data_IF_181382204466
#
_entry.id   IF_181382204466
#
_cell.length_a   1.000
_cell.length_b   1.000
_cell.length_c   1.000
_cell.angle_alpha   90.00
_cell.angle_beta   90.00
_cell.angle_gamma   90.00
#
_symmetry.space_group_name_H-M   'P 1'
#
loop_
_entity.id
_entity.type
_entity.pdbx_description
1 polymer ?
#
# COMPACT_ATOMS: atom_id res chain seq x y z
N UNK A 1 -35.08 0.52 10.43
CA UNK A 1 -34.20 0.16 9.89
C UNK A 1 -32.67 0.37 10.95
N UNK A 2 -32.04 -1.18 11.16
CA UNK A 2 -30.44 -0.24 12.12
C UNK A 2 -29.73 0.57 11.11
N UNK A 3 -29.25 1.23 11.62
CA UNK A 3 -28.30 2.35 11.25
C UNK A 3 -27.46 1.44 11.09
N UNK A 4 -26.42 1.21 9.15
CA UNK A 4 -25.48 0.97 8.63
C UNK A 4 -24.26 1.21 9.87
N UNK A 5 -23.24 0.12 10.25
CA UNK A 5 -22.50 0.52 11.11
C UNK A 5 -20.65 0.83 10.14
N UNK A 6 -19.80 1.63 10.28
CA UNK A 6 -18.96 2.74 9.45
C UNK A 6 -18.01 2.33 10.79
N UNK A 7 -16.51 2.34 10.53
CA UNK A 7 -15.51 2.48 11.56
C UNK A 7 -15.33 3.83 11.56
N UNK A 8 -15.62 4.18 12.93
CA UNK A 8 -15.52 6.04 13.33
C UNK A 8 -13.88 6.33 13.52
N UNK A 9 -13.68 7.47 13.58
CA UNK A 9 -12.15 7.82 13.84
C UNK A 9 -11.77 7.21 15.03
N UNK A 10 -11.76 7.44 16.71
CA UNK A 10 -11.35 6.56 17.59
C UNK A 10 -10.54 5.08 17.67
N UNK A 11 -12.16 4.37 16.72
CA UNK A 11 -12.03 3.29 16.81
C UNK A 11 -10.94 2.67 15.00
N UNK A 12 -10.69 3.40 14.47
CA UNK A 12 -9.58 3.30 13.22
C UNK A 12 -8.20 3.68 13.80
N UNK A 13 -8.28 4.86 14.46
CA UNK A 13 -6.69 5.02 15.60
C UNK A 13 -6.53 4.00 16.19
N UNK A 14 -6.81 3.23 17.06
CA UNK A 14 -7.05 2.14 17.93
C UNK A 14 -6.57 0.96 17.14
N UNK A 15 -7.32 0.71 15.92
CA UNK A 15 -6.93 -0.65 15.17
C UNK A 15 -5.54 -0.15 14.62
N UNK A 16 -5.50 0.93 13.89
CA UNK A 16 -3.82 0.83 13.21
C UNK A 16 -2.47 0.99 14.18
N UNK A 17 -3.30 1.59 15.34
CA UNK A 17 -1.88 1.38 17.08
C UNK A 17 -1.86 -0.45 16.82
N UNK A 18 -2.46 -1.01 16.85
CA UNK A 18 -2.63 -2.29 17.06
C UNK A 18 -1.56 -3.53 16.22
N UNK A 19 -2.44 -3.28 15.01
CA UNK A 19 -1.56 -3.55 13.52
C UNK A 19 -0.19 -3.05 13.24
N UNK A 20 -0.11 -2.10 12.96
CA UNK A 20 0.93 -1.33 12.43
C UNK A 20 1.94 -1.32 13.53
N UNK A 21 3.11 -2.77 13.05
CA UNK A 21 4.09 -1.88 13.69
C UNK A 21 5.25 -0.86 14.22
N UNK A 22 5.11 0.01 12.78
CA UNK A 22 5.87 1.25 12.73
C UNK A 22 5.17 2.86 12.91
N UNK A 23 4.21 2.22 13.01
CA UNK A 23 3.33 3.89 13.99
C UNK A 23 3.81 3.34 15.28
N UNK A 24 4.07 4.34 15.95
CA UNK A 24 4.07 5.21 17.63
C UNK A 24 3.46 5.49 17.67
N UNK A 25 2.65 5.58 18.91
CA UNK A 25 1.50 7.06 19.01
C UNK A 25 2.09 8.46 19.80
N UNK A 26 2.33 9.53 19.23
CA UNK A 26 2.51 10.49 19.41
C UNK A 26 2.06 10.69 21.19
N UNK A 27 2.70 11.11 22.01
CA UNK A 27 2.57 11.60 23.48
C UNK A 27 2.87 12.73 23.40
N UNK A 28 3.52 13.65 21.99
CA UNK A 28 3.03 14.96 22.69
C UNK A 28 1.97 15.30 21.94
N UNK A 29 0.74 14.55 21.77
CA UNK A 29 -0.13 15.40 21.04
C UNK A 29 -0.53 16.56 19.86
N UNK A 30 0.62 16.27 19.30
CA UNK A 30 1.02 17.03 18.13
C UNK A 30 -0.08 16.02 17.21
N UNK A 31 0.42 15.05 16.79
CA UNK A 31 -0.20 14.27 16.10
C UNK A 31 -1.22 12.63 16.28
N UNK A 32 -1.46 11.85 15.76
CA UNK A 32 -2.07 10.78 16.83
C UNK A 32 -1.11 9.78 16.55
N UNK A 33 -0.16 9.79 15.45
CA UNK A 33 1.00 8.84 15.55
C UNK A 33 2.65 9.47 14.92
N UNK A 34 3.67 8.56 15.01
CA UNK A 34 4.66 9.25 14.75
C UNK A 34 4.81 8.15 14.01
N UNK A 35 5.71 8.18 12.34
CA UNK A 35 5.82 6.82 11.04
C UNK A 35 7.69 7.14 11.84
N UNK A 36 8.22 6.54 11.93
CA UNK A 36 9.29 6.26 12.22
C UNK A 36 10.21 6.13 10.87
N UNK A 37 10.09 5.48 9.83
CA UNK A 37 10.41 5.34 8.73
C UNK A 37 9.47 6.02 7.35
N UNK A 38 10.09 7.42 6.68
CA UNK A 38 9.12 8.07 6.10
C UNK A 38 8.61 7.11 4.73
N UNK A 39 9.33 5.87 4.50
CA UNK A 39 8.24 5.38 2.88
C UNK A 39 7.11 3.95 3.50
N UNK A 40 7.05 4.01 4.59
CA UNK A 40 5.61 4.13 5.39
C UNK A 40 4.90 5.23 5.43
N UNK A 41 4.65 6.26 5.50
CA UNK A 41 4.18 7.12 4.74
C UNK A 41 3.80 7.45 3.26
N UNK A 42 4.83 6.88 2.60
CA UNK A 42 4.25 7.05 1.23
C UNK A 42 3.34 6.06 0.95
N UNK A 43 4.08 4.78 1.56
CA UNK A 43 2.62 3.49 1.40
C UNK A 43 1.77 4.00 1.85
N UNK A 44 1.11 4.40 2.80
CA UNK A 44 -0.14 4.95 3.43
C UNK A 44 -0.45 6.03 2.07
N UNK A 45 0.25 7.20 2.05
CA UNK A 45 0.13 7.91 0.63
C UNK A 45 -0.61 7.05 -0.64
N UNK A 46 -0.30 6.25 -0.88
CA UNK A 46 -0.28 5.57 -1.82
C UNK A 46 -1.58 4.84 -2.06
N UNK A 47 -1.92 4.04 -0.88
CA UNK A 47 -3.08 3.14 -0.84
C UNK A 47 -4.43 3.52 0.07
N UNK A 48 -4.29 4.65 0.31
CA UNK A 48 -5.06 5.73 0.96
C UNK A 48 -5.43 7.01 0.39
N UNK A 49 -6.47 7.60 0.92
CA UNK A 49 -6.53 9.23 0.78
C UNK A 49 -6.16 10.08 1.82
N UNK A 50 -4.32 9.27 1.81
CA UNK A 50 -3.56 10.07 3.00
C UNK A 50 -2.66 11.10 2.39
N UNK A 51 -2.75 12.49 2.21
CA UNK A 51 -1.74 13.48 1.32
C UNK A 51 -0.71 14.24 2.51
N UNK A 52 0.88 14.50 1.95
CA UNK A 52 2.17 15.42 2.48
C UNK A 52 1.43 16.92 2.62
N UNK A 53 1.38 17.58 3.45
CA UNK A 53 1.53 19.25 3.53
C UNK A 53 2.70 19.83 3.18
N UNK A 54 2.98 20.54 2.20
CA UNK A 54 4.06 21.22 1.66
C UNK A 54 3.55 22.59 2.50
N UNK A 55 2.87 23.52 2.19
CA UNK A 55 2.55 24.61 2.39
C UNK A 55 1.05 24.46 2.66
N UNK A 56 0.01 25.85 2.91
CA UNK A 56 -1.32 26.30 2.66
C UNK A 56 -1.61 26.03 1.47
N UNK A 57 -0.98 26.43 -0.18
CA UNK A 57 -1.35 25.77 -1.10
C UNK A 57 -0.82 24.50 -1.52
N UNK A 58 0.13 23.94 -1.57
CA UNK A 58 0.64 22.80 -2.20
C UNK A 58 0.40 21.46 -1.44
N UNK A 59 -0.25 20.44 -1.47
CA UNK A 59 -0.51 18.95 -1.18
C UNK A 59 -0.22 18.58 -2.30
N UNK A 60 1.02 17.20 -1.48
CA UNK A 60 1.23 15.99 -2.70
C UNK A 60 0.88 14.74 -2.16
N UNK A 61 0.05 14.29 -3.20
CA UNK A 61 0.16 12.37 -2.75
C UNK A 61 0.98 11.77 -3.75
N UNK A 62 1.44 10.85 -3.32
CA UNK A 62 1.76 9.53 -3.75
C UNK A 62 0.97 8.81 -4.26
N UNK A 63 0.95 7.96 -5.94
CA UNK A 63 0.01 6.83 -6.09
C UNK A 63 0.37 5.93 -6.70
N UNK A 64 -0.21 4.49 -6.79
CA UNK A 64 -0.06 3.32 -7.36
C UNK A 64 -0.28 4.05 -8.96
N UNK A 65 -0.12 3.45 -9.51
CA UNK A 65 -0.01 3.43 -11.32
C UNK A 65 -1.35 2.05 -11.57
N UNK A 66 -2.62 3.43 -11.42
CA UNK A 66 -3.69 2.45 -11.99
C UNK A 66 -3.67 2.05 -13.63
N UNK A 67 -3.32 1.08 -13.67
CA UNK A 67 -3.64 0.62 -15.41
C UNK A 67 -2.55 1.81 -16.03
N UNK A 68 -1.61 1.16 -16.05
CA UNK A 68 -1.02 1.15 -17.73
C UNK A 68 0.21 2.84 -17.60
N UNK A 69 0.13 3.02 -17.16
CA UNK A 69 1.31 4.02 -16.96
C UNK A 69 1.84 4.63 -15.46
N UNK A 70 3.43 3.92 -15.52
CA UNK A 70 4.09 4.43 -14.50
C UNK A 70 3.95 4.51 -13.02
N UNK A 71 4.66 3.45 -12.46
CA UNK A 71 4.57 3.05 -10.68
C UNK A 71 4.67 4.23 -9.48
N UNK A 72 4.85 5.29 -9.80
CA UNK A 72 4.32 6.44 -8.90
C UNK A 72 4.21 7.55 -9.85
N UNK A 73 3.62 8.43 -9.43
CA UNK A 73 2.91 9.53 -9.97
C UNK A 73 2.61 10.53 -9.08
N UNK A 74 3.56 11.71 -8.61
CA UNK A 74 3.82 13.09 -7.66
C UNK A 74 2.38 13.78 -8.60
N UNK A 75 1.20 13.98 -7.56
CA UNK A 75 0.40 14.41 -8.28
C UNK A 75 0.10 15.77 -7.45
N UNK A 76 0.65 17.15 -7.84
CA UNK A 76 -0.01 17.91 -6.99
C UNK A 76 -1.74 18.13 -7.12
N UNK A 77 -1.97 18.03 -5.79
CA UNK A 77 -3.61 18.30 -5.29
C UNK A 77 -3.80 19.60 -5.07
N UNK A 78 -4.04 19.76 -6.56
CA UNK A 78 -5.03 21.26 -6.84
C UNK A 78 -5.90 20.94 -7.31
N UNK A 79 -7.12 21.43 -6.61
CA UNK A 79 -9.23 21.76 -7.12
C UNK A 79 -9.37 21.45 -8.95
N UNK A 80 -8.26 21.22 -10.35
CA UNK A 80 -8.42 21.49 -11.30
C UNK A 80 -7.70 20.13 -11.75
N UNK A 81 -8.35 19.03 -12.24
CA UNK A 81 -7.81 18.14 -12.98
C UNK A 81 -6.64 18.62 -14.53
N UNK A 82 -6.04 19.31 -14.02
CA UNK A 82 -4.59 19.85 -15.01
C UNK A 82 -3.29 19.88 -14.20
N UNK A 83 -3.11 18.86 -13.46
CA UNK A 83 -2.10 18.61 -12.74
C UNK A 83 -1.17 18.23 -13.96
N UNK A 84 -0.14 18.93 -14.13
CA UNK A 84 1.32 18.51 -14.50
C UNK A 84 1.55 17.42 -14.23
N UNK A 85 1.86 16.11 -14.91
CA UNK A 85 1.90 14.62 -14.78
C UNK A 85 3.31 14.87 -14.61
N UNK A 86 4.04 14.66 -13.74
CA UNK A 86 5.81 14.77 -13.90
C UNK A 86 5.81 13.06 -14.11
N UNK A 87 6.43 12.66 -15.13
CA UNK A 87 6.46 11.20 -15.20
C UNK A 87 8.15 10.71 -14.50
N UNK A 88 7.76 9.81 -13.54
CA UNK A 88 8.54 9.35 -13.20
C UNK A 88 9.63 8.39 -13.94
N UNK A 89 10.42 8.60 -14.98
CA UNK A 89 10.78 7.37 -15.83
C UNK A 89 11.69 6.69 -15.45
N UNK A 90 11.91 5.38 -15.36
CA UNK A 90 12.66 4.08 -15.51
C UNK A 90 13.39 3.99 -14.42
N UNK A 91 13.77 4.64 -13.21
CA UNK A 91 14.29 4.50 -12.02
C UNK A 91 13.44 4.08 -11.02
N UNK A 92 14.42 3.74 -9.96
CA UNK A 92 13.55 2.78 -8.83
C UNK A 92 12.84 4.42 -8.00
N UNK A 93 11.96 4.04 -6.95
CA UNK A 93 11.17 4.55 -6.53
C UNK A 93 12.65 5.31 -5.38
N UNK A 94 13.39 4.29 -4.90
CA UNK A 94 14.24 4.84 -4.40
C UNK A 94 15.51 5.99 -4.47
N UNK A 95 15.88 5.90 -6.15
CA UNK A 95 16.44 7.27 -6.70
C UNK A 95 15.92 8.26 -6.50
N UNK A 96 14.37 8.51 -6.86
CA UNK A 96 13.48 9.92 -6.86
C UNK A 96 13.31 10.13 -5.41
N UNK A 97 13.52 9.40 -3.72
CA UNK A 97 13.29 9.75 -2.88
C UNK A 97 14.87 10.54 -2.53
N UNK A 98 15.84 9.86 -2.79
CA UNK A 98 16.82 10.60 -3.03
C UNK A 98 17.18 12.54 -3.40
N UNK A 99 16.34 12.75 -4.37
CA UNK A 99 16.05 14.22 -4.19
C UNK A 99 14.83 14.82 -3.42
N UNK A 100 14.06 14.31 -2.93
CA UNK A 100 13.73 14.67 -1.73
C UNK A 100 14.11 14.03 -0.17
N UNK A 101 15.10 14.19 0.19
CA UNK A 101 15.34 13.22 1.22
C UNK A 101 14.49 13.38 2.73
N UNK A 102 14.14 14.83 2.87
CA UNK A 102 13.49 14.99 3.61
C UNK A 102 12.18 13.81 3.95
N UNK A 103 11.73 13.85 2.80
CA UNK A 103 10.51 12.65 2.84
C UNK A 103 10.53 11.21 3.97
N UNK A 104 11.97 10.91 3.20
CA UNK A 104 12.19 9.98 4.15
C UNK A 104 12.61 9.86 5.89
N UNK A 105 12.29 11.41 6.19
CA UNK A 105 12.78 11.24 7.34
C UNK A 105 11.60 10.77 8.54
N UNK A 106 11.40 10.90 9.70
CA UNK A 106 10.02 10.79 10.26
C UNK A 106 9.35 11.56 10.09
N UNK A 107 7.83 10.89 10.01
CA UNK A 107 6.72 11.77 9.66
C UNK A 107 5.43 11.58 11.30
N UNK A 108 4.69 12.75 10.69
CA UNK A 108 3.96 13.01 12.18
C UNK A 108 2.88 12.84 11.16
N UNK A 109 1.62 11.67 11.84
CA UNK A 109 0.72 11.53 10.92
C UNK A 109 -1.08 11.30 11.59
N UNK A 110 -1.18 12.15 10.94
CA UNK A 110 -2.80 12.90 11.67
C UNK A 110 -3.72 12.19 10.63
N UNK A 111 -4.40 11.49 11.88
CA UNK A 111 -6.02 10.77 11.28
C UNK A 111 -6.93 12.48 11.76
N UNK A 112 -7.65 12.51 10.47
CA UNK A 112 -8.49 13.91 11.27
C UNK A 112 -10.19 13.31 10.76
N UNK A 113 -11.03 13.81 12.14
CA UNK A 113 -12.26 13.47 12.07
C UNK A 113 -12.39 14.32 11.05
N UNK A 114 -13.30 14.36 9.90
CA UNK A 114 -13.80 15.68 9.05
C UNK A 114 -15.21 16.06 9.67
N UNK A 115 -15.97 14.84 10.45
CA UNK A 115 -16.68 15.78 10.85
C UNK A 115 -16.79 17.18 12.06
N UNK A 116 -16.03 17.25 12.65
CA UNK A 116 -15.76 18.40 13.31
C UNK A 116 -15.67 19.47 12.66
N UNK A 117 -15.33 19.65 11.58
CA UNK A 117 -14.96 20.24 10.22
C UNK A 117 -16.51 20.74 9.23
N UNK A 118 -17.40 19.73 9.05
CA UNK A 118 -18.63 19.65 8.31
C UNK A 118 -19.77 20.27 9.30
N UNK A 119 -20.44 21.23 9.04
CA UNK A 119 -21.51 22.03 9.89
C UNK A 119 -22.95 20.86 9.45
N UNK A 120 -23.95 20.13 10.49
CA UNK A 120 -24.56 19.04 10.56
C UNK A 120 -25.50 19.14 9.13
N UNK A 121 -25.77 20.73 8.70
CA UNK A 121 -26.79 20.32 7.73
C UNK A 121 -26.14 20.46 6.40
N UNK A 122 -24.71 20.24 5.91
CA UNK A 122 -24.41 20.00 5.09
C UNK A 122 -24.22 18.18 4.47
N UNK A 123 -24.18 17.12 5.18
CA UNK A 123 -24.51 15.78 5.02
C UNK A 123 -25.53 15.62 4.63
N UNK A 124 -26.88 16.29 3.77
CA UNK A 124 -28.03 16.02 3.28
C UNK A 124 -28.01 16.79 1.61
N UNK A 125 -26.77 17.42 1.32
CA UNK A 125 -26.72 18.02 -0.03
C UNK A 125 -25.61 17.52 -0.91
N UNK A 126 -25.57 16.45 -1.01
CA UNK A 126 -24.33 15.39 -1.55
C UNK A 126 -24.84 15.52 -2.82
N UNK A 127 -24.77 16.55 -4.09
CA UNK A 127 -24.78 15.97 -5.71
C UNK A 127 -24.43 17.45 -6.02
N UNK A 128 -24.21 18.65 -5.55
CA UNK A 128 -23.67 20.01 -6.60
C UNK A 128 -22.41 20.23 -6.22
N UNK A 129 -22.25 21.27 -7.68
CA UNK A 129 -20.87 22.05 -7.59
C UNK A 129 -20.49 22.70 -6.33
N UNK A 130 -21.25 23.27 -5.35
CA UNK A 130 -21.14 23.62 -4.18
C UNK A 130 -20.27 22.61 -3.31
N UNK A 131 -20.49 21.44 -3.44
CA UNK A 131 -19.83 20.85 -2.65
C UNK A 131 -18.13 20.61 -2.77
N UNK A 132 -18.09 20.84 -4.04
CA UNK A 132 -16.87 20.55 -4.24
C UNK A 132 -15.78 21.98 -3.38
N UNK A 133 -16.26 23.04 -3.69
CA UNK A 133 -16.07 24.57 -3.24
C UNK A 133 -16.06 24.80 -1.76
N UNK A 134 -17.06 23.88 -1.00
CA UNK A 134 -17.20 23.91 0.54
C UNK A 134 -15.68 22.74 0.91
N UNK A 135 -15.77 21.62 0.31
CA UNK A 135 -14.57 20.55 0.14
C UNK A 135 -13.67 21.50 0.35
N UNK A 136 -13.09 22.13 -0.56
CA UNK A 136 -11.75 23.05 -0.76
C UNK A 136 -11.47 23.84 0.67
N UNK A 137 -12.56 24.79 0.83
CA UNK A 137 -12.38 25.67 1.98
C UNK A 137 -12.65 25.06 3.42
N UNK A 138 -12.80 24.14 3.54
CA UNK A 138 -12.69 22.99 4.96
C UNK A 138 -10.81 22.76 4.75
N UNK A 139 -10.84 21.91 3.37
CA UNK A 139 -9.51 21.77 3.57
C UNK A 139 -7.95 22.59 3.70
N UNK A 140 -8.46 23.76 3.20
CA UNK A 140 -7.40 24.87 3.52
C UNK A 140 -7.94 25.11 4.85
N UNK A 141 -8.90 25.16 6.14
CA UNK A 141 -8.85 25.90 6.66
C UNK A 141 -8.15 24.57 8.23
N UNK A 142 -8.52 23.09 7.66
CA UNK A 142 -7.67 21.78 8.17
C UNK A 142 -6.29 21.88 7.73
N UNK A 143 -5.63 22.35 6.67
CA UNK A 143 -4.21 22.64 6.36
C UNK A 143 -3.50 23.87 7.42
N UNK A 144 -4.28 24.47 7.23
CA UNK A 144 -3.97 25.94 8.43
C UNK A 144 -4.14 25.48 9.51
N UNK A 145 -4.92 24.72 10.27
CA UNK A 145 -4.72 24.39 11.42
C UNK A 145 -3.61 23.52 12.16
N UNK A 146 -3.62 22.27 11.18
CA UNK A 146 -1.94 21.11 11.55
C UNK A 146 -0.95 22.42 11.49
N UNK A 147 -0.86 23.03 10.32
CA UNK A 147 0.16 23.76 10.08
C UNK A 147 0.53 24.67 11.06
N UNK A 148 -0.25 25.43 11.64
CA UNK A 148 -0.25 26.23 12.93
C UNK A 148 -0.14 25.60 13.70
N UNK A 149 -0.07 24.52 14.32
CA UNK A 149 -0.01 23.62 15.40
C UNK A 149 1.68 23.08 15.00
N UNK A 150 1.76 21.94 14.11
CA UNK A 150 2.98 22.03 13.30
C UNK A 150 4.44 23.05 13.88
N UNK A 151 3.77 23.97 13.04
CA UNK A 151 4.97 25.22 13.36
C UNK A 151 5.35 25.54 15.06
N UNK A 152 4.22 25.57 15.53
CA UNK A 152 4.02 25.65 17.22
C UNK A 152 4.73 25.01 17.52
N UNK A 153 4.85 23.66 17.60
CA UNK A 153 5.82 22.50 17.81
C UNK A 153 6.95 22.56 17.31
N UNK A 154 7.58 23.49 16.48
CA UNK A 154 9.08 23.33 15.59
C UNK A 154 9.19 22.44 14.83
N UNK A 155 8.18 21.92 14.05
CA UNK A 155 7.78 20.73 12.93
C UNK A 155 8.38 21.48 11.55
N UNK A 156 8.63 20.57 10.52
CA UNK A 156 8.58 21.02 9.00
C UNK A 156 7.20 20.81 8.66
N UNK A 157 6.37 21.43 8.16
CA UNK A 157 5.32 20.86 6.94
C UNK A 157 5.62 19.89 6.26
N UNK A 158 6.62 19.25 5.91
CA UNK A 158 6.50 18.32 4.68
C UNK A 158 6.98 17.12 5.71
N UNK A 159 6.89 16.76 6.62
CA UNK A 159 7.38 16.29 7.90
C UNK A 159 5.59 15.23 7.95
N UNK A 160 4.87 16.13 7.87
CA UNK A 160 3.10 15.81 7.88
C UNK A 160 2.48 15.17 6.45
N UNK A 161 2.34 13.57 7.50
CA UNK A 161 1.14 12.86 6.66
C UNK A 161 -0.36 13.18 6.98
N UNK A 162 -1.35 13.59 6.44
CA UNK A 162 -2.58 13.62 6.79
C UNK A 162 -3.79 12.73 6.03
N UNK A 163 -4.88 12.00 6.92
CA UNK A 163 -5.38 11.44 6.42
C UNK A 163 -6.83 11.98 6.82
N UNK A 164 -7.54 12.65 5.72
CA UNK A 164 -8.97 12.87 6.75
C UNK A 164 -10.14 11.88 6.45
N UNK A 165 -11.01 11.64 7.75
CA UNK A 165 -11.86 10.66 7.46
C UNK A 165 -13.07 11.29 6.00
N UNK A 166 -14.16 10.58 5.86
CA UNK A 166 -15.57 11.04 5.28
C UNK A 166 -15.99 11.76 6.05
N UNK A 167 -16.77 12.95 5.48
CA UNK A 167 -17.37 14.24 6.27
C UNK A 167 -17.90 14.17 7.52
N UNK A 168 -18.51 12.56 7.59
CA UNK A 168 -19.62 12.35 8.67
C UNK A 168 -18.12 11.69 9.91
N UNK A 169 -17.46 11.87 9.59
CA UNK A 169 -16.19 11.59 10.47
C UNK A 169 -15.70 9.82 10.62
N UNK A 170 -15.79 8.96 9.30
CA UNK A 170 -15.89 8.09 9.06
C UNK A 170 -14.84 7.47 8.08
N UNK A 171 -14.26 5.67 8.09
CA UNK A 171 -13.12 5.55 6.98
C UNK A 171 -13.98 4.43 6.16
N UNK A 172 -14.24 4.82 5.06
CA UNK A 172 -14.57 3.74 3.98
C UNK A 172 -13.26 2.62 3.46
N UNK A 173 -13.49 2.22 2.21
CA UNK A 173 -12.92 1.41 1.42
C UNK A 173 -11.43 1.56 1.71
N UNK A 174 -11.11 2.24 0.93
CA UNK A 174 -9.51 2.74 0.86
C UNK A 174 -8.97 1.96 2.13
N UNK A 175 -9.37 2.89 3.73
CA UNK A 175 -8.58 1.92 4.68
C UNK A 175 -8.78 0.26 4.70
N UNK A 176 -10.13 0.09 4.80
CA UNK A 176 -10.61 -1.44 4.75
C UNK A 176 -9.10 -2.18 3.85
N UNK A 177 -8.92 -1.53 2.59
CA UNK A 177 -7.96 -2.29 1.54
C UNK A 177 -6.23 -2.22 2.48
N UNK A 178 -6.21 -0.72 2.74
CA UNK A 178 -4.78 -0.65 3.85
C UNK A 178 -4.09 -1.34 4.58
N UNK A 179 -5.81 -1.23 5.78
CA UNK A 179 -5.38 -2.68 6.46
C UNK A 179 -5.33 -4.35 6.22
N UNK A 180 -6.55 -4.47 5.55
CA UNK A 180 -6.06 -5.70 4.66
C UNK A 180 -4.48 -5.89 4.16
N UNK A 181 -3.77 -5.18 3.53
CA UNK A 181 -2.33 -5.33 2.81
C UNK A 181 -1.35 -5.16 3.91
N UNK A 182 -1.62 -4.47 4.98
CA UNK A 182 -1.10 -4.36 6.35
C UNK A 182 -1.01 -6.12 7.03
N UNK A 183 -2.02 -6.59 7.33
CA UNK A 183 -2.12 -7.65 7.90
C UNK A 183 -1.57 -8.75 7.09
N UNK A 184 -1.63 -8.79 5.51
CA UNK A 184 -1.57 -10.03 4.73
C UNK A 184 0.03 -9.62 4.38
N UNK A 185 0.64 -8.25 4.25
CA UNK A 185 2.18 -8.53 5.06
C UNK A 185 2.63 -8.67 6.00
N UNK A 186 2.82 -8.39 6.78
CA UNK A 186 2.78 -9.33 8.06
C UNK A 186 2.71 -10.81 8.12
N UNK A 187 1.94 -11.24 7.20
CA UNK A 187 1.77 -12.60 7.38
C UNK A 187 2.84 -13.00 5.99
N UNK A 188 3.46 -12.87 5.75
CA UNK A 188 4.26 -12.69 4.43
C UNK A 188 4.31 -12.42 2.81
N UNK A 189 2.80 -12.09 2.60
CA UNK A 189 2.53 -11.44 1.43
C UNK A 189 3.45 -10.62 0.79
N UNK A 190 2.88 -10.91 -0.75
CA UNK A 190 3.26 -9.79 -1.37
C UNK A 190 1.84 -9.02 -1.65
N UNK A 191 1.82 -7.54 -1.20
CA UNK A 191 0.49 -7.13 -1.83
C UNK A 191 0.52 -5.84 -3.00
N UNK A 192 -0.20 -6.28 -3.62
CA UNK A 192 -0.75 -5.03 -4.74
C UNK A 192 -1.86 -4.95 -5.84
N UNK A 193 -1.99 -3.75 -5.86
CA UNK A 193 -3.22 -3.07 -6.68
C UNK A 193 -3.47 -4.21 -8.05
N UNK A 194 -2.74 -4.54 -8.69
CA UNK A 194 -2.37 -5.62 -9.81
C UNK A 194 -3.07 -6.74 -9.45
N UNK A 195 -3.98 -6.54 -10.13
CA UNK A 195 -5.14 -7.91 -9.71
C UNK A 195 -4.91 -8.83 -10.89
N UNK A 196 -5.78 -10.19 -10.88
CA UNK A 196 -5.95 -11.31 -11.65
C UNK A 196 -7.32 -11.13 -12.28
N UNK A 197 -7.75 -9.83 -12.00
CA UNK A 197 -9.47 -9.60 -12.55
C UNK A 197 -10.40 -9.72 -11.10
N UNK A 198 -10.78 -8.52 -10.76
CA UNK A 198 -11.83 -8.20 -9.76
C UNK A 198 -10.96 -7.75 -8.36
N UNK A 199 -11.81 -7.67 -7.27
CA UNK A 199 -11.11 -6.89 -6.16
C UNK A 199 -10.64 -5.34 -5.88
N UNK A 200 -10.49 -5.29 -4.91
CA UNK A 200 -9.84 -3.86 -4.51
C UNK A 200 -8.45 -3.81 -4.17
N UNK A 201 -7.88 -5.00 -3.47
CA UNK A 201 -6.82 -5.51 -3.50
C UNK A 201 -6.28 -6.89 -3.67
N UNK A 202 -5.02 -7.13 -4.02
CA UNK A 202 -4.48 -8.33 -3.98
C UNK A 202 -3.27 -8.93 -3.45
N UNK A 203 -2.94 -10.03 -2.78
CA UNK A 203 -2.29 -10.15 -1.94
C UNK A 203 -1.50 -11.90 -2.18
N UNK A 204 -0.03 -12.28 -2.58
CA UNK A 204 0.57 -13.16 -3.19
C UNK A 204 1.46 -13.63 -2.16
N UNK A 205 1.41 -15.28 -2.06
CA UNK A 205 2.66 -16.01 -1.16
C UNK A 205 3.02 -16.95 -2.23
N UNK A 206 4.55 -16.40 -2.83
CA UNK A 206 5.54 -17.17 -3.69
C UNK A 206 6.91 -17.36 -2.91
N UNK A 207 6.46 -18.68 -2.65
CA UNK A 207 7.46 -19.37 -1.17
C UNK A 207 8.66 -18.82 -1.55
N UNK A 208 9.22 -19.07 -2.66
CA UNK A 208 10.75 -19.50 -3.20
C UNK A 208 11.28 -17.68 -3.45
N UNK A 209 10.60 -17.05 -3.84
CA UNK A 209 10.48 -15.50 -3.82
C UNK A 209 11.02 -15.15 -2.64
N UNK A 210 9.62 -15.28 -1.89
CA UNK A 210 9.78 -14.59 -0.48
C UNK A 210 11.20 -15.15 0.56
N UNK A 211 11.44 -16.58 0.12
CA UNK A 211 12.73 -16.89 0.74
C UNK A 211 13.98 -16.41 0.14
N UNK A 212 14.03 -16.46 -0.79
CA UNK A 212 15.13 -15.65 -1.97
C UNK A 212 15.52 -14.22 -1.43
N UNK A 213 14.62 -13.19 -0.67
CA UNK A 213 14.48 -12.31 -0.27
C UNK A 213 14.66 -12.00 0.99
N UNK A 214 14.28 -12.90 1.68
CA UNK A 214 14.27 -13.19 3.24
C UNK A 214 15.73 -13.52 3.43
N UNK A 215 16.20 -14.71 2.74
CA UNK A 215 17.72 -14.74 2.87
C UNK A 215 19.04 -13.78 2.87
N UNK A 216 18.63 -13.17 1.55
CA UNK A 216 19.08 -12.11 0.78
C UNK A 216 19.17 -10.49 1.73
N UNK A 217 18.21 -10.75 2.74
CA UNK A 217 18.09 -8.99 4.03
C UNK A 217 17.84 -8.16 3.14
N UNK A 218 16.85 -8.39 2.46
CA UNK A 218 16.21 -7.24 1.25
C UNK A 218 14.75 -7.23 2.06
N UNK A 219 14.33 -8.16 2.24
CA UNK A 219 12.86 -8.32 2.74
C UNK A 219 12.78 -8.84 4.41
N UNK A 220 11.97 -8.47 5.66
CA UNK A 220 11.75 -9.10 6.40
C UNK A 220 10.58 -9.78 6.49
N UNK A 221 9.62 -9.78 6.29
CA UNK A 221 8.17 -10.43 6.25
C UNK A 221 7.72 -10.39 4.81
N UNK A 222 6.45 -10.49 4.80
CA UNK A 222 5.57 -9.92 3.14
C UNK A 222 6.45 -8.03 2.84
N UNK A 223 5.83 -7.56 1.85
CA UNK A 223 5.59 -6.31 1.05
C UNK A 223 4.82 -5.91 0.71
N UNK A 224 4.27 -4.50 0.15
CA UNK A 224 3.90 -4.06 -0.64
C UNK A 224 4.75 -4.43 -2.11
N UNK A 225 4.40 -4.32 -3.03
CA UNK A 225 5.37 -4.54 -3.86
C UNK A 225 6.24 -3.20 -4.44
N UNK A 226 5.86 -2.06 -4.15
CA UNK A 226 6.21 -0.56 -4.18
C UNK A 226 7.77 -0.55 -3.35
N UNK A 227 7.51 -1.40 -2.07
CA UNK A 227 8.66 -1.43 -0.93
C UNK A 227 10.35 -2.03 -1.96
N UNK A 228 9.80 -2.85 -2.73
CA UNK A 228 10.69 -3.80 -3.57
C UNK A 228 11.55 -2.70 -4.73
N UNK A 229 10.95 -1.11 -4.30
CA UNK A 229 11.70 -0.69 -5.21
C UNK A 229 12.19 0.65 -4.19
N UNK A 230 12.44 0.89 -3.00
CA UNK A 230 12.56 0.94 -1.99
C UNK A 230 13.33 0.61 -1.31
N UNK A 231 14.46 -0.67 -1.52
CA UNK A 231 14.90 -1.68 -1.11
C UNK A 231 15.87 -0.84 -0.22
N UNK A 232 16.13 -1.24 1.30
CA UNK A 232 17.33 -1.18 2.63
C UNK A 232 17.90 -2.56 2.66
N UNK A 233 19.22 -2.45 2.70
CA UNK A 233 19.80 -3.95 3.18
C UNK A 233 19.39 -3.73 4.19
N UNK A 234 18.67 -5.03 5.03
CA UNK A 234 18.32 -5.00 6.45
C UNK A 234 19.87 -6.04 7.29
N UNK A 235 20.17 -5.84 7.98
CA UNK A 235 20.70 -6.45 9.27
C UNK A 235 20.46 -7.41 9.59
N UNK A 236 18.76 -7.47 9.88
CA UNK A 236 18.03 -8.46 10.36
C UNK A 236 18.14 -9.64 10.03
N UNK A 237 18.09 -10.80 10.46
CA UNK A 237 17.82 -12.14 10.75
C UNK A 237 16.28 -12.19 9.89
N UNK A 238 16.33 -12.88 9.04
CA UNK A 238 14.81 -12.92 8.65
C UNK A 238 14.09 -13.15 9.49
N UNK A 239 12.80 -13.28 9.66
CA UNK A 239 11.43 -13.99 10.32
C UNK A 239 10.94 -15.30 9.62
N UNK A 240 11.11 -16.36 10.76
CA UNK A 240 10.61 -17.46 9.96
C UNK A 240 9.51 -17.23 9.94
N UNK A 241 9.23 -17.60 8.38
CA UNK A 241 8.00 -17.85 7.47
C UNK A 241 7.39 -19.17 7.98
N UNK A 242 6.38 -19.47 7.70
CA UNK A 242 5.80 -20.95 7.48
C UNK A 242 5.73 -21.30 5.90
N UNK A 243 6.22 -22.43 5.53
CA UNK A 243 6.20 -22.63 4.16
C UNK A 243 5.05 -22.80 4.33
N UNK A 244 4.49 -22.57 2.75
CA UNK A 244 2.85 -22.55 2.59
C UNK A 244 3.06 -22.99 1.34
N UNK A 245 1.76 -23.11 0.46
CA UNK A 245 1.89 -23.65 -1.20
C UNK A 245 2.00 -22.13 -1.34
N UNK A 246 1.42 -22.03 -2.64
CA UNK A 246 1.30 -20.88 -4.13
C UNK A 246 -0.07 -20.53 -2.89
N UNK A 247 -0.57 -18.97 -2.88
CA UNK A 247 -1.88 -18.53 -3.04
C UNK A 247 -1.74 -17.05 -3.60
N UNK A 248 -3.14 -16.87 -4.02
CA UNK A 248 -3.26 -15.96 -4.90
C UNK A 248 -4.68 -15.51 -4.17
N UNK A 249 -4.58 -14.47 -3.71
CA UNK A 249 -5.32 -13.59 -2.50
C UNK A 249 -6.17 -12.85 -3.10
N UNK A 250 -7.55 -12.44 -3.61
CA UNK A 250 -8.73 -11.92 -3.72
C UNK A 250 -8.73 -10.91 -2.18
N UNK A 251 -9.06 -9.67 -2.56
CA UNK A 251 -9.49 -9.09 -1.36
C UNK A 251 -10.42 -7.82 -1.91
N UNK A 252 -11.67 -7.92 -0.80
CA UNK A 252 -12.52 -6.96 -1.68
C UNK A 252 -13.04 -6.31 -0.56
N UNK A 253 -12.59 -5.10 -0.23
CA UNK A 253 -13.18 -4.31 0.99
C UNK A 253 -14.60 -3.37 1.04
N UNK A 254 -14.58 -3.26 2.48
CA UNK A 254 -16.30 -2.66 2.12
C UNK A 254 -16.11 -1.47 3.57
N UNK A 255 -17.43 -0.77 3.25
CA UNK A 255 -17.42 0.55 3.68
C UNK A 255 -18.23 0.19 4.99
N UNK A 256 -18.87 -0.67 5.43
CA UNK A 256 -19.82 -0.99 6.07
C UNK A 256 -19.84 -2.19 6.61
N UNK A 257 -20.34 -2.58 7.83
CA UNK A 257 -20.58 -3.70 8.52
C UNK A 257 -21.82 -4.90 7.48
N UNK A 258 -22.86 -3.77 7.49
CA UNK A 258 -23.88 -4.14 6.47
C UNK A 258 -23.39 -4.61 5.15
N UNK A 259 -22.86 -3.98 4.15
CA UNK A 259 -21.92 -4.24 2.98
C UNK A 259 -21.28 -5.37 2.68
N UNK A 260 -20.39 -5.47 4.04
CA UNK A 260 -18.99 -6.20 4.33
C UNK A 260 -19.76 -8.07 4.48
N UNK A 261 -20.95 -8.07 5.17
CA UNK A 261 -21.41 -9.53 5.44
C UNK A 261 -22.49 -9.34 4.31
N UNK A 262 -22.86 -8.87 3.17
CA UNK A 262 -23.93 -8.93 2.23
C UNK A 262 -23.47 -10.47 1.63
N UNK A 263 -24.07 -10.96 1.17
CA UNK A 263 -24.31 -12.19 0.05
C UNK A 263 -24.78 -12.26 -0.85
N UNK A 264 -25.03 -11.19 -1.66
CA UNK A 264 -25.46 -11.10 -2.85
C UNK A 264 -24.62 -10.42 -3.51
N UNK A 265 -24.17 -10.65 -5.25
CA UNK A 265 -23.48 -10.47 -6.41
C UNK A 265 -22.26 -9.19 -6.08
N UNK A 266 -23.16 -8.38 -5.70
CA UNK A 266 -22.74 -6.86 -5.72
C UNK A 266 -22.13 -6.01 -4.48
N UNK A 267 -22.10 -6.93 -3.54
CA UNK A 267 -20.84 -6.32 -2.49
C UNK A 267 -20.68 -7.43 -1.74
N UNK A 268 -19.57 -7.10 -0.88
CA UNK A 268 -18.73 -8.12 0.35
C UNK A 268 -18.92 -9.84 0.05
N UNK A 269 -19.09 -10.28 0.74
CA UNK A 269 -19.10 -11.72 0.84
C UNK A 269 -19.36 -12.38 -0.78
N UNK A 270 -21.06 -12.15 -0.99
CA UNK A 270 -21.17 -12.45 -2.41
C UNK A 270 -20.48 -12.22 -3.73
N UNK A 271 -19.86 -10.84 -3.66
CA UNK A 271 -19.21 -10.53 -4.77
C UNK A 271 -17.81 -11.24 -4.38
N UNK A 272 -17.09 -11.31 -3.62
CA UNK A 272 -15.86 -12.50 -3.48
C UNK A 272 -16.27 -13.42 -3.94
N UNK A 273 -17.35 -14.21 -3.43
CA UNK A 273 -17.23 -15.77 -4.05
C UNK A 273 -17.72 -15.74 -5.65
N UNK A 274 -18.04 -14.57 -6.05
CA UNK A 274 -18.59 -14.37 -7.50
C UNK A 274 -17.09 -14.50 -8.51
N UNK A 275 -16.27 -13.34 -7.31
CA UNK A 275 -14.65 -13.50 -8.16
C UNK A 275 -13.96 -14.41 -8.31
N UNK A 276 -14.18 -15.00 -6.92
CA UNK A 276 -13.29 -16.59 -6.61
C UNK A 276 -13.22 -17.46 -7.88
N UNK A 277 -14.91 -17.53 -8.23
CA UNK A 277 -14.75 -18.71 -9.43
C UNK A 277 -14.91 -17.96 -10.75
N UNK A 278 -14.94 -16.95 -11.05
CA UNK A 278 -14.32 -16.30 -12.33
C UNK A 278 -13.17 -15.88 -12.71
N UNK A 279 -11.83 -15.82 -11.78
CA UNK A 279 -11.18 -15.31 -11.65
C UNK A 279 -9.70 -16.16 -11.44
N UNK A 280 -8.65 -16.20 -11.38
CA UNK A 280 -7.24 -16.71 -11.45
C UNK A 280 -7.39 -17.38 -9.75
N UNK A 281 -7.42 -16.10 -8.80
CA UNK A 281 -7.59 -16.13 -7.22
C UNK A 281 -7.77 -18.06 -6.77
N UNK A 282 -7.17 -18.24 -6.09
CA UNK A 282 -7.52 -19.45 -5.03
C UNK A 282 -7.38 -19.37 -3.41
N UNK A 283 -7.58 -18.36 -2.83
CA UNK A 283 -8.33 -17.64 -1.72
C UNK A 283 -8.92 -16.18 -2.25
N UNK A 284 -9.72 -16.17 -1.08
CA UNK A 284 -9.94 -14.57 -1.07
C UNK A 284 -10.58 -14.29 0.16
N UNK A 285 -10.62 -12.80 0.31
CA UNK A 285 -10.93 -12.24 1.50
C UNK A 285 -12.01 -11.04 1.72
N UNK A 286 -13.09 -11.25 2.49
CA UNK A 286 -13.84 -9.58 2.63
C UNK A 286 -13.34 -9.00 3.67
N UNK A 287 -13.11 -7.68 3.33
CA UNK A 287 -12.01 -7.02 4.63
C UNK A 287 -13.32 -5.70 5.11
N UNK A 288 -13.83 -5.36 5.86
CA UNK A 288 -14.26 -4.17 6.55
C UNK A 288 -15.22 -4.30 8.02
N UNK A 289 -15.74 -3.52 8.49
CA UNK A 289 -16.09 -3.27 9.96
C UNK A 289 -16.99 -4.18 10.54
N UNK A 290 -16.91 -4.36 12.06
CA UNK A 290 -17.73 -5.09 12.67
C UNK A 290 -18.35 -5.99 12.59
N UNK A 291 -17.64 -7.03 11.90
CA UNK A 291 -17.81 -8.57 11.24
C UNK A 291 -16.61 -9.17 12.41
N UNK A 292 -17.43 -10.27 12.28
CA UNK A 292 -17.13 -11.49 13.10
C UNK A 292 -16.95 -12.84 12.23
N UNK A 293 -16.17 -14.05 13.31
CA UNK A 293 -16.29 -15.31 12.02
C UNK A 293 -17.73 -16.15 12.28
N UNK A 294 -18.55 -15.47 12.63
CA UNK A 294 -20.03 -15.66 12.38
C UNK A 294 -20.28 -15.91 11.42
N UNK A 295 -19.87 -14.04 10.84
CA UNK A 295 -20.88 -13.80 9.75
C UNK A 295 -19.95 -14.32 8.13
N UNK A 296 -18.90 -15.43 8.40
CA UNK A 296 -18.54 -16.09 7.18
C UNK A 296 -18.44 -17.67 7.42
N UNK A 297 -18.98 -18.03 8.68
CA UNK A 297 -18.90 -19.56 9.17
C UNK A 297 -19.73 -20.45 8.12
N UNK A 298 -20.65 -19.97 7.32
CA UNK A 298 -21.01 -20.78 6.16
C UNK A 298 -21.22 -19.98 4.50
N UNK A 299 -19.45 -20.02 4.46
CA UNK A 299 -19.02 -19.45 3.54
C UNK A 299 -17.57 -20.09 3.67
N UNK A 300 -17.30 -21.31 2.92
CA UNK A 300 -16.09 -21.88 3.43
C UNK A 300 -15.16 -21.52 2.70
N UNK A 301 -15.00 -20.31 2.00
CA UNK A 301 -13.92 -20.16 0.56
C UNK A 301 -13.61 -18.16 0.85
N UNK A 302 -14.50 -18.09 2.13
CA UNK A 302 -13.97 -16.54 2.12
C UNK A 302 -13.27 -16.57 3.30
N UNK A 303 -12.41 -15.67 3.64
CA UNK A 303 -12.31 -15.00 5.26
C UNK A 303 -12.10 -13.90 5.26
N UNK A 304 -12.13 -13.34 6.64
CA UNK A 304 -12.32 -12.38 6.67
C UNK A 304 -10.99 -11.47 7.61
N UNK A 305 -11.31 -10.67 7.43
CA UNK A 305 -10.14 -9.21 7.59
C UNK A 305 -11.41 -8.08 8.58
N UNK A 306 -11.39 -8.08 9.82
CA UNK A 306 -12.51 -7.05 10.29
C UNK A 306 -11.76 -6.33 11.98
N UNK A 307 -12.66 -5.68 12.30
CA UNK A 307 -12.38 -5.71 13.80
C UNK A 307 -12.99 -5.55 14.80
N UNK A 308 -13.42 -5.45 16.08
CA UNK A 308 -14.64 -5.21 16.88
C UNK A 308 -14.37 -3.95 17.24
N UNK A 309 -15.23 -3.16 18.44
CA UNK A 309 -15.69 -1.91 18.67
C UNK A 309 -14.59 -1.43 19.40
N UNK A 310 -13.69 -2.36 20.10
CA UNK A 310 -12.75 -1.76 20.32
C UNK A 310 -11.13 -1.60 19.42
N UNK A 311 -11.22 -2.29 18.15
CA UNK A 311 -10.48 -2.02 17.39
C UNK A 311 -9.14 -3.15 17.45
N UNK A 312 -9.90 -3.83 17.91
CA UNK A 312 -9.23 -5.45 18.27
C UNK A 312 -9.14 -6.22 16.56
N UNK A 313 -8.21 -6.37 16.19
CA UNK A 313 -8.55 -7.45 14.60
C UNK A 313 -8.89 -8.57 14.61
N UNK A 314 -10.04 -8.44 13.86
CA UNK A 314 -10.50 -10.39 13.60
C UNK A 314 -10.13 -10.80 12.18
N UNK A 315 -9.60 -11.89 12.05
CA UNK A 315 -8.93 -12.67 11.25
C UNK A 315 -9.03 -13.89 11.22
N UNK A 316 -9.98 -14.07 9.98
CA UNK A 316 -10.38 -15.57 9.84
C UNK A 316 -9.70 -16.14 8.22
N UNK A 317 -9.08 -16.77 8.38
CA UNK A 317 -8.38 -17.37 7.34
C UNK A 317 -9.24 -18.98 6.97
N UNK A 318 -9.46 -19.19 5.89
CA UNK A 318 -10.22 -20.00 5.01
C UNK A 318 -8.48 -21.11 4.15
N UNK A 319 -8.98 -22.47 4.68
CA UNK A 319 -7.77 -22.75 3.25
C UNK A 319 -8.36 -22.42 1.73
N UNK A 320 -7.21 -22.61 0.93
CA UNK A 320 -7.73 -22.70 -0.66
C UNK A 320 -8.71 -22.74 -1.31
N UNK A 321 -9.60 -22.33 -2.20
CA UNK A 321 -10.93 -22.95 -2.51
C UNK A 321 -10.08 -24.24 -3.86
N UNK A 322 -8.89 -23.95 -4.36
CA UNK A 322 -8.32 -24.10 -5.58
C UNK A 322 -6.97 -24.45 -5.55
N UNK A 323 -5.94 -25.34 -6.08
CA UNK A 323 -4.86 -24.91 -6.37
C UNK A 323 -4.34 -23.70 -7.28
N UNK A 324 -3.50 -23.07 -6.77
CA UNK A 324 -3.21 -21.45 -7.83
C UNK A 324 -2.59 -21.83 -9.12
N UNK A 325 -2.93 -21.20 -10.44
CA UNK A 325 -3.09 -21.27 -11.51
C UNK A 325 -1.37 -21.04 -11.78
N UNK A 326 -0.76 -22.24 -12.42
CA UNK A 326 0.65 -21.79 -12.64
C UNK A 326 1.09 -20.76 -13.71
N UNK A 327 0.18 -20.20 -15.00
CA UNK A 327 0.41 -19.17 -15.37
C UNK A 327 0.31 -17.87 -14.65
N UNK A 328 -0.74 -17.85 -13.54
CA UNK A 328 -0.91 -16.54 -12.94
C UNK A 328 0.39 -16.09 -12.15
N UNK A 329 1.17 -17.43 -11.31
CA UNK A 329 2.22 -17.59 -10.51
C UNK A 329 3.22 -16.89 -11.08
N UNK A 330 3.14 -17.12 -12.97
CA UNK A 330 4.14 -17.14 -13.72
C UNK A 330 3.98 -15.19 -14.08
N UNK A 331 2.94 -15.19 -14.18
CA UNK A 331 3.02 -13.13 -14.22
C UNK A 331 3.22 -12.67 -13.15
N UNK A 332 2.70 -13.00 -11.62
CA UNK A 332 3.15 -12.49 -10.66
C UNK A 332 4.43 -12.16 -10.47
N UNK A 333 5.21 -13.46 -10.47
CA UNK A 333 7.05 -13.46 -10.86
C UNK A 333 7.36 -12.12 -11.51
N UNK A 334 7.24 -12.14 -12.38
CA UNK A 334 7.26 -11.20 -13.40
C UNK A 334 6.94 -9.42 -12.61
N UNK A 335 5.89 -9.55 -12.22
CA UNK A 335 5.29 -8.64 -11.50
C UNK A 335 6.90 -7.97 -10.32
N UNK A 336 6.94 -9.23 -9.79
CA UNK A 336 8.18 -8.73 -8.82
C UNK A 336 9.18 -8.93 -9.10
N UNK A 337 9.64 -9.35 -10.36
CA UNK A 337 10.83 -8.98 -10.80
C UNK A 337 11.16 -7.96 -11.58
N UNK A 338 10.05 -7.57 -12.19
CA UNK A 338 10.21 -6.02 -12.96
C UNK A 338 10.64 -4.95 -11.68
N UNK A 339 9.64 -5.00 -10.50
CA UNK A 339 10.31 -3.84 -9.73
C UNK A 339 11.64 -4.41 -8.99
N UNK A 340 11.43 -5.35 -8.84
CA UNK A 340 13.01 -5.41 -8.47
C UNK A 340 14.10 -5.13 -8.99
N UNK A 341 14.04 -5.03 -10.49
CA UNK A 341 14.98 -4.71 -11.35
C UNK A 341 14.72 -3.72 -12.02
N UNK A 342 14.37 -2.42 -11.33
CA UNK A 342 14.32 -1.33 -11.04
C UNK A 342 15.04 -0.33 -10.51
N UNK A 343 15.41 -1.45 -9.72
CA UNK A 343 16.77 -1.05 -8.58
C UNK A 343 18.05 -1.25 -9.24
N UNK A 344 17.78 -1.54 -10.70
CA UNK A 344 19.58 -1.59 -11.31
C UNK A 344 19.24 -0.54 -12.48
N UNK A 345 20.45 0.56 -12.04
CA UNK A 345 20.69 1.12 -13.65
C UNK A 345 20.51 0.44 -14.82
N UNK A 346 20.92 1.51 -16.00
CA UNK A 346 20.68 0.96 -17.35
C UNK A 346 22.26 -0.04 -17.66
N UNK A 347 22.76 0.43 -16.86
CA UNK A 347 24.43 -0.11 -17.07
C UNK A 347 24.53 -1.82 -16.33
N UNK A 348 24.09 -1.57 -14.73
CA UNK A 348 23.68 -2.82 -14.19
C UNK A 348 22.89 -4.10 -15.03
N UNK A 349 22.09 -3.39 -15.59
CA UNK A 349 21.00 -4.22 -16.27
C UNK A 349 21.35 -4.56 -17.73
N UNK A 350 22.20 -4.24 -18.41
CA UNK A 350 22.97 -4.77 -19.63
C UNK A 350 24.29 -5.69 -19.06
N UNK A 351 24.63 -5.42 -18.11
CA UNK A 351 25.42 -6.38 -17.34
C UNK A 351 25.17 -7.63 -17.12
N UNK A 352 24.02 -7.66 -16.52
CA UNK A 352 22.93 -8.74 -16.37
C UNK A 352 22.43 -9.61 -17.50
N UNK A 353 22.25 -8.44 -18.70
CA UNK A 353 21.44 -9.55 -19.47
C UNK A 353 22.96 -9.75 -20.80
N UNK A 354 24.07 -9.55 -20.34
CA UNK A 354 25.14 -10.21 -20.75
C UNK A 354 25.73 -11.14 -19.98
N UNK A 355 25.09 -11.16 -18.88
CA UNK A 355 25.61 -12.75 -18.17
C UNK A 355 24.73 -13.54 -18.54
N UNK A 356 24.12 -13.47 -18.65
CA UNK A 356 22.66 -14.31 -19.21
C UNK A 356 22.71 -14.59 -20.54
N UNK A 357 23.02 -13.99 -21.32
CA UNK A 357 23.08 -14.24 -23.10
C UNK A 357 24.96 -14.42 -23.70
N UNK A 358 25.85 -13.94 -22.83
CA UNK A 358 27.33 -14.45 -22.98
C UNK A 358 27.45 -13.37 -24.24
N UNK A 359 27.08 -12.48 -24.31
CA UNK A 359 26.91 -11.40 -24.98
C UNK A 359 26.29 -10.01 -24.83
N UNK A 360 27.03 -9.24 -25.63
CA UNK A 360 26.19 -7.75 -24.81
C UNK A 360 24.73 -7.81 -26.23
N UNK A 361 23.51 -7.76 -25.59
CA UNK A 361 21.97 -7.41 -26.32
C UNK A 361 22.24 -6.46 -27.77
N UNK A 362 22.15 -6.86 -28.58
CA UNK A 362 22.34 -6.37 -29.91
C UNK A 362 20.80 -5.30 -30.48
N UNK A 363 19.96 -5.76 -30.04
CA UNK A 363 18.56 -5.14 -30.06
C UNK A 363 17.52 -4.63 -28.82
N UNK A 364 16.64 -4.65 -28.60
CA UNK A 364 15.50 -4.40 -27.34
C UNK A 364 14.95 -5.43 -27.27
N UNK A 365 14.34 -6.13 -28.56
CA UNK A 365 13.68 -7.96 -28.17
C UNK A 365 14.63 -8.45 -27.29
N UNK A 366 16.08 -8.81 -27.65
CA UNK A 366 17.25 -9.25 -26.87
C UNK A 366 16.94 -8.37 -25.80
N UNK A 367 17.77 -7.70 -25.17
CA UNK A 367 17.32 -6.73 -23.73
C UNK A 367 16.38 -7.23 -23.30
N UNK A 368 14.93 -7.26 -23.99
CA UNK A 368 13.84 -7.23 -22.90
C UNK A 368 13.90 -9.05 -22.93
N UNK A 369 13.96 -9.91 -23.87
CA UNK A 369 14.26 -11.21 -23.61
C UNK A 369 15.10 -12.19 -22.77
N UNK A 370 16.53 -11.54 -22.47
CA UNK A 370 17.04 -11.87 -21.44
C UNK A 370 16.60 -11.49 -20.01
N UNK A 371 16.21 -10.11 -20.04
CA UNK A 371 15.64 -9.45 -18.60
C UNK A 371 14.43 -10.82 -18.05
N UNK A 372 13.62 -11.09 -18.75
CA UNK A 372 12.28 -12.24 -18.98
C UNK A 372 13.08 -13.52 -18.41
N UNK A 373 14.24 -13.95 -18.95
CA UNK A 373 15.03 -14.95 -18.62
C UNK A 373 15.66 -14.95 -17.36
N UNK A 374 16.18 -13.79 -16.98
CA UNK A 374 16.74 -13.77 -15.47
C UNK A 374 15.96 -14.31 -14.05
N UNK A 375 16.49 -15.57 -13.64
CA UNK A 375 16.20 -15.96 -12.31
C UNK A 375 16.52 -15.13 -11.17
N UNK A 376 15.22 -14.68 -9.94
CA UNK A 376 15.49 -14.15 -8.87
C UNK A 376 16.46 -14.05 -8.21
N UNK A 377 17.23 -15.27 -8.09
CA UNK A 377 18.81 -15.32 -7.26
C UNK A 377 19.74 -14.04 -8.44
N UNK A 378 20.09 -14.52 -9.25
CA UNK A 378 20.80 -13.24 -10.56
C UNK A 378 20.32 -11.90 -10.62
N UNK A 379 18.93 -11.69 -10.36
CA UNK A 379 18.30 -10.33 -9.91
C UNK A 379 18.96 -9.47 -9.14
N UNK A 380 18.86 -10.91 -7.43
CA UNK A 380 18.83 -10.30 -6.17
C UNK A 380 20.74 -9.95 -5.87
N UNK A 381 21.40 -11.02 -6.73
CA UNK A 381 22.79 -10.46 -6.22
C UNK A 381 23.58 -9.62 -7.30
N UNK A 382 23.26 -9.10 -8.09
CA UNK A 382 23.54 -8.16 -8.88
C UNK A 382 22.90 -6.56 -8.22
N UNK A 383 21.50 -6.47 -7.67
CA UNK A 383 21.50 -5.82 -6.88
C UNK A 383 22.42 -5.69 -5.48
N UNK A 384 22.81 -6.89 -4.62
CA UNK A 384 23.08 -6.60 -3.65
C UNK A 384 25.04 -5.87 -3.69
N UNK A 385 25.22 -6.36 -5.48
CA UNK A 385 26.73 -5.79 -5.92
C UNK A 385 26.63 -4.44 -5.88
N UNK A 386 25.48 -3.63 -6.31
CA UNK A 386 25.69 -2.43 -6.36
C UNK A 386 25.17 -1.76 -5.08
N UNK A 387 24.44 -2.14 -4.39
CA UNK A 387 24.50 -2.06 -3.00
C UNK A 387 25.97 -2.02 -1.97
N UNK A 388 26.98 -2.65 -1.92
CA UNK A 388 27.81 -2.84 -1.31
C UNK A 388 29.10 -2.03 -2.35
N UNK A 389 28.93 -1.79 -3.48
CA UNK A 389 29.56 -0.65 -3.87
C UNK A 389 29.32 0.92 -3.08
N UNK A 390 28.16 1.21 -3.55
CA UNK A 390 27.36 2.67 -2.86
C UNK A 390 28.09 2.35 -1.71
N UNK A 391 28.36 1.72 -0.36
CA UNK A 391 28.56 1.95 0.84
C UNK A 391 29.96 2.34 0.78
N UNK A 392 31.12 1.85 -0.29
CA UNK A 392 32.28 1.81 0.16
C UNK A 392 32.95 3.07 -0.12
N UNK A 393 31.99 4.28 -1.34
CA UNK A 393 32.54 5.04 -1.53
C UNK A 393 32.04 6.19 -0.59
N UNK A 394 31.22 5.78 0.38
CA UNK A 394 30.51 6.89 1.14
C UNK A 394 31.32 6.78 2.23
N UNK A 395 31.93 6.15 2.63
CA UNK A 395 33.01 5.72 3.89
C UNK A 395 34.93 6.50 4.36
N UNK A 396 34.60 7.03 2.77
CA UNK A 396 35.79 8.20 2.97
C UNK A 396 35.93 9.72 3.09
N UNK A 397 34.75 10.62 3.65
CA UNK A 397 34.39 11.48 3.46
C UNK A 397 34.67 12.17 5.14
#
# INVERSE_FOLDING_TARGET
MKQDRWIDHETAVELLRKICNFLTHDHSGIADFKILDGREAILISMYTGAFFIQDLNHKVKFRTASQVTESLMLVPFENNNSGVIIPILSRSLSEYLEFFPDILGPKYFFMVDMSKYYPPSYFKANTTIYSKYYYASIMERLSKEILENVTKAGLQPSDCLVWPSGADGVYGEDFWCYVAGVVLRDKGYFISDYNLGGGDLSAYFIPEYITTLQSSGLMNKGCFIEELEMLRLKDKSPEKIQMKNYETILIEAESTELRTKSGGEGAGIGQVENYLLNTGYNKAFVAGPYCSEDNVKYHDMVGLISCDEEGNLIFVEKEPFREANPNDIRLIKEVIKCSLLKNLNIEHRFKLCQTILGHKPESLSEYFSALLKADLETVVKEIKLLYTTRTSYTGCR
#
